data_IF_128526913622
#
_entry.id   IF_128526913622
#
_cell.length_a   1.000
_cell.length_b   1.000
_cell.length_c   1.000
_cell.angle_alpha   90.00
_cell.angle_beta   90.00
_cell.angle_gamma   90.00
#
_symmetry.space_group_name_H-M   'P 1'
#
loop_
_entity.id
_entity.type
_entity.pdbx_description
1 polymer ?
#
# COMPACT_ATOMS: atom_id res chain seq x y z
N UNK A 1 28.10 -24.97 6.82
CA UNK A 1 28.08 -24.12 8.00
C UNK A 1 26.41 -23.63 8.29
N UNK A 2 26.84 -23.67 9.88
CA UNK A 2 25.29 -23.23 10.66
C UNK A 2 25.01 -21.79 10.60
N UNK A 3 23.52 -22.01 9.85
CA UNK A 3 22.98 -20.56 9.82
C UNK A 3 23.12 -19.59 10.95
N UNK A 4 24.17 -18.24 10.85
CA UNK A 4 24.65 -17.44 12.13
C UNK A 4 23.01 -16.65 12.25
N UNK A 5 22.40 -16.83 13.41
CA UNK A 5 21.32 -16.23 14.08
C UNK A 5 21.70 -14.51 14.36
N UNK A 6 21.07 -13.52 13.94
CA UNK A 6 20.90 -11.97 14.45
C UNK A 6 20.10 -11.90 15.14
N UNK A 7 20.02 -10.88 16.20
CA UNK A 7 18.59 -11.08 17.20
C UNK A 7 18.92 -9.57 17.10
N UNK A 8 17.84 -8.22 17.31
CA UNK A 8 18.12 -6.85 18.06
C UNK A 8 18.09 -7.24 19.32
N UNK A 9 18.36 -6.42 19.97
CA UNK A 9 18.12 -6.46 22.00
C UNK A 9 18.73 -4.97 22.56
N UNK A 10 18.58 -4.85 23.29
CA UNK A 10 18.92 -3.73 23.94
C UNK A 10 20.12 -5.06 25.51
N UNK A 11 21.59 -4.08 25.47
CA UNK A 11 22.28 -4.56 26.62
C UNK A 11 22.60 -3.37 27.60
N UNK A 12 22.29 -3.79 29.22
CA UNK A 12 22.45 -2.62 29.81
C UNK A 12 24.18 -2.06 29.67
N UNK A 13 24.10 -0.66 29.83
CA UNK A 13 25.34 0.00 29.41
C UNK A 13 26.25 -0.48 30.27
N UNK A 14 26.40 -1.01 31.31
CA UNK A 14 27.56 -1.58 32.78
C UNK A 14 27.75 -3.08 32.26
N UNK A 15 27.35 -3.77 31.31
CA UNK A 15 27.08 -5.00 30.85
C UNK A 15 27.61 -5.19 29.29
N UNK A 16 27.52 -4.08 29.10
CA UNK A 16 28.01 -3.96 27.03
C UNK A 16 29.33 -4.28 26.61
N UNK A 17 29.52 -5.36 25.92
CA UNK A 17 30.65 -5.41 25.42
C UNK A 17 30.59 -5.90 23.90
N UNK A 18 31.51 -5.16 22.98
CA UNK A 18 31.24 -5.68 21.53
C UNK A 18 31.33 -7.13 21.11
N UNK A 19 32.37 -7.68 21.80
CA UNK A 19 32.25 -9.12 22.07
C UNK A 19 32.64 -9.55 23.74
N UNK A 20 32.11 -10.82 24.00
CA UNK A 20 32.72 -11.30 25.00
C UNK A 20 32.55 -12.99 25.35
N UNK A 21 33.19 -13.90 25.87
CA UNK A 21 33.19 -15.28 25.65
C UNK A 21 32.25 -15.85 27.02
N UNK A 22 31.61 -16.65 26.97
CA UNK A 22 31.12 -17.08 28.42
C UNK A 22 31.11 -18.55 28.46
N UNK A 23 31.48 -19.34 28.80
CA UNK A 23 30.54 -20.97 29.22
C UNK A 23 31.39 -21.47 27.35
N UNK A 24 32.29 -21.65 26.68
CA UNK A 24 32.03 -22.01 25.33
C UNK A 24 31.41 -21.26 24.26
N UNK A 25 30.73 -20.26 24.39
CA UNK A 25 29.78 -19.45 23.48
C UNK A 25 30.72 -17.77 23.55
N UNK A 26 30.96 -17.73 21.89
CA UNK A 26 31.13 -16.33 21.63
C UNK A 26 30.00 -15.34 21.16
N UNK A 27 29.52 -14.69 22.22
CA UNK A 27 28.99 -13.35 22.11
C UNK A 27 29.42 -12.32 21.37
N UNK A 28 28.68 -11.82 20.30
CA UNK A 28 29.14 -10.79 19.28
C UNK A 28 28.00 -9.32 19.40
N UNK A 29 28.11 -8.30 19.81
CA UNK A 29 27.09 -7.03 19.72
C UNK A 29 27.73 -6.33 18.64
N UNK A 30 27.05 -6.42 17.93
CA UNK A 30 27.07 -5.47 16.55
C UNK A 30 26.39 -4.13 16.01
N UNK A 31 26.65 -2.63 16.20
CA UNK A 31 26.18 -1.85 15.21
C UNK A 31 25.20 -1.15 16.79
N UNK A 32 26.32 -1.12 17.92
CA UNK A 32 26.20 -0.91 19.15
C UNK A 32 25.77 1.05 19.43
N UNK A 33 24.26 1.04 19.58
CA UNK A 33 24.38 2.49 20.10
C UNK A 33 23.56 3.00 21.48
N UNK A 34 23.87 4.19 22.11
CA UNK A 34 23.53 4.19 23.34
C UNK A 34 22.21 4.51 23.28
N UNK A 35 21.83 4.16 24.09
CA UNK A 35 19.82 5.01 24.18
C UNK A 35 20.07 5.34 25.56
N UNK A 36 20.28 6.68 25.72
CA UNK A 36 20.21 7.42 27.05
C UNK A 36 19.35 7.12 28.00
N UNK A 37 18.24 7.69 27.38
CA UNK A 37 16.55 7.19 28.48
C UNK A 37 16.58 5.47 28.89
N UNK A 38 17.17 4.69 28.66
CA UNK A 38 17.13 3.20 28.89
C UNK A 38 18.14 2.97 29.60
N UNK A 39 19.27 3.52 29.67
CA UNK A 39 20.94 3.43 30.24
C UNK A 39 21.52 1.89 29.44
N UNK A 40 20.86 1.39 28.29
CA UNK A 40 21.11 0.46 27.52
C UNK A 40 21.50 1.01 26.47
N UNK A 41 22.62 -0.45 25.28
CA UNK A 41 22.53 -0.01 24.27
C UNK A 41 21.85 -0.72 23.49
N UNK A 42 21.01 -0.50 22.50
CA UNK A 42 20.72 -1.09 21.17
C UNK A 42 21.96 -1.73 19.76
N UNK A 43 21.60 -3.13 20.07
CA UNK A 43 22.73 -3.46 18.87
C UNK A 43 21.73 -5.02 18.62
N UNK A 44 22.88 -4.89 18.12
CA UNK A 44 22.21 -6.88 17.30
C UNK A 44 23.29 -7.90 17.63
N UNK A 45 22.73 -8.82 18.30
CA UNK A 45 23.53 -9.90 19.23
C UNK A 45 23.48 -10.90 17.61
N UNK A 46 24.97 -11.97 17.98
CA UNK A 46 24.70 -12.50 17.28
C UNK A 46 25.80 -13.88 18.38
N UNK A 47 25.29 -15.03 18.37
CA UNK A 47 26.24 -15.90 19.24
C UNK A 47 26.37 -17.24 18.67
N UNK A 48 27.47 -18.10 18.91
CA UNK A 48 27.85 -18.95 18.36
C UNK A 48 29.21 -19.99 19.14
N UNK A 49 29.33 -20.64 18.76
CA UNK A 49 30.81 -21.87 19.68
C UNK A 49 31.50 -20.94 19.51
N UNK A 50 32.78 -20.91 20.67
CA UNK A 50 33.52 -19.99 20.35
C UNK A 50 35.03 -20.64 19.22
N UNK A 51 34.54 -21.95 18.79
CA UNK A 51 35.37 -22.80 18.10
C UNK A 51 35.16 -22.36 16.87
N UNK A 52 33.67 -21.48 16.57
CA UNK A 52 33.32 -21.80 15.08
C UNK A 52 33.99 -19.71 14.93
N UNK A 53 34.07 -19.51 16.04
CA UNK A 53 34.06 -17.83 15.55
C UNK A 53 35.31 -17.44 15.10
N UNK A 54 34.62 -16.55 13.64
CA UNK A 54 35.88 -15.94 12.78
C UNK A 54 35.18 -14.43 12.64
N UNK A 55 35.78 -13.60 13.00
CA UNK A 55 35.01 -11.79 12.55
C UNK A 55 34.80 -11.34 11.38
N UNK A 56 35.77 -12.06 10.16
CA UNK A 56 35.36 -11.97 8.91
C UNK A 56 34.39 -12.53 8.55
N UNK A 57 33.48 -13.60 8.78
CA UNK A 57 32.55 -14.65 8.91
C UNK A 57 31.60 -14.40 9.51
N UNK A 58 31.51 -13.48 10.91
CA UNK A 58 30.48 -12.48 11.34
C UNK A 58 30.11 -11.32 10.75
N UNK A 59 30.91 -10.78 10.06
CA UNK A 59 31.14 -9.47 9.35
C UNK A 59 30.27 -9.31 8.33
N UNK A 60 30.71 -10.91 7.18
CA UNK A 60 29.80 -11.00 6.06
C UNK A 60 28.63 -11.83 6.11
N UNK A 61 28.64 -11.94 6.95
CA UNK A 61 26.64 -12.88 7.12
C UNK A 61 25.97 -11.76 8.07
N UNK A 62 26.51 -10.76 8.85
CA UNK A 62 25.87 -9.41 9.03
C UNK A 62 25.54 -8.59 7.98
N UNK A 63 26.52 -8.55 7.50
CA UNK A 63 25.80 -7.72 5.94
C UNK A 63 24.99 -8.18 4.96
N UNK A 64 25.29 -9.33 5.12
CA UNK A 64 23.84 -10.15 4.46
C UNK A 64 22.61 -10.19 5.38
N UNK A 65 22.68 -10.25 6.01
CA UNK A 65 21.53 -10.31 7.19
C UNK A 65 20.89 -8.48 6.98
N UNK A 66 21.57 -7.49 6.80
CA UNK A 66 20.96 -6.05 6.88
C UNK A 66 20.11 -5.97 5.43
N UNK A 67 21.40 -6.09 4.67
CA UNK A 67 20.65 -6.04 3.51
C UNK A 67 19.08 -6.83 3.25
N UNK A 68 18.89 -8.23 3.68
CA UNK A 68 17.86 -9.08 3.63
C UNK A 68 17.03 -8.34 4.85
N UNK A 69 17.15 -7.79 5.91
CA UNK A 69 16.52 -7.05 6.78
C UNK A 69 15.70 -6.28 5.93
N UNK A 70 16.46 -4.84 5.37
CA UNK A 70 16.17 -3.84 4.64
C UNK A 70 15.63 -3.95 3.34
N UNK A 71 15.52 -5.21 2.96
CA UNK A 71 15.01 -5.33 1.88
C UNK A 71 13.46 -5.84 2.13
N UNK A 72 13.20 -6.70 3.13
CA UNK A 72 12.04 -7.41 3.60
C UNK A 72 11.07 -5.87 4.46
N UNK A 73 11.89 -5.29 4.89
CA UNK A 73 11.33 -3.66 5.35
C UNK A 73 10.69 -2.92 4.46
N UNK A 74 11.24 -2.76 3.45
CA UNK A 74 11.08 -1.95 1.96
C UNK A 74 9.47 -2.77 1.87
N UNK A 75 9.44 -3.95 1.03
CA UNK A 75 8.88 -5.04 0.62
C UNK A 75 7.49 -5.40 1.43
N UNK A 76 7.69 -5.19 3.04
CA UNK A 76 6.22 -4.50 3.52
C UNK A 76 5.55 -3.61 3.40
N UNK A 77 6.36 -2.09 3.44
CA UNK A 77 6.18 -0.92 3.37
C UNK A 77 4.89 -0.67 2.41
N UNK A 78 5.68 -1.32 0.79
CA UNK A 78 5.22 -1.26 -0.50
C UNK A 78 3.63 -2.06 -0.05
N UNK A 79 3.72 -2.94 0.50
CA UNK A 79 2.54 -3.86 0.22
C UNK A 79 1.59 -2.93 1.29
N UNK A 80 1.65 -2.78 2.19
CA UNK A 80 0.69 -1.76 2.89
C UNK A 80 0.08 -0.33 2.19
N UNK A 81 0.93 0.79 1.21
CA UNK A 81 0.82 1.72 0.75
C UNK A 81 -0.10 1.12 -0.83
N UNK A 82 0.49 -0.04 -1.07
CA UNK A 82 -0.62 -0.65 -2.46
C UNK A 82 -2.03 -1.23 -1.65
N UNK A 83 -2.43 -1.63 -0.43
CA UNK A 83 -3.42 -1.93 0.05
C UNK A 83 -4.33 -0.56 0.22
N UNK A 84 -3.82 0.30 0.83
CA UNK A 84 -4.24 1.84 0.99
C UNK A 84 -4.64 2.44 -0.27
N UNK A 85 -3.99 2.68 -1.71
CA UNK A 85 -3.76 2.94 -2.98
C UNK A 85 -5.51 2.06 -3.19
N UNK A 86 -5.53 0.78 -3.11
CA UNK A 86 -6.20 0.10 -3.48
C UNK A 86 -8.07 0.39 -2.93
N UNK A 87 -7.84 0.71 -1.38
CA UNK A 87 -9.19 1.40 -0.54
C UNK A 87 -9.81 2.88 -1.04
N UNK A 88 -8.35 3.38 -1.33
CA UNK A 88 -8.95 4.82 -1.89
C UNK A 88 -9.21 4.65 -3.15
N UNK A 89 -8.81 3.72 -4.32
CA UNK A 89 -9.43 3.72 -5.26
C UNK A 89 -11.01 3.36 -5.38
N UNK A 90 -11.29 2.55 -4.39
CA UNK A 90 -12.98 1.77 -4.08
C UNK A 90 -13.87 2.35 -3.61
N UNK A 91 -13.21 3.93 -3.08
CA UNK A 91 -13.92 4.95 -2.28
C UNK A 91 -14.29 6.00 -2.80
N UNK A 92 -15.57 6.75 -2.43
CA UNK A 92 -16.44 7.36 -2.67
C UNK A 92 -15.30 9.00 -3.20
N UNK A 93 -14.18 8.76 -2.32
CA UNK A 93 -13.10 10.27 -2.87
C UNK A 93 -12.70 10.11 -4.25
N UNK A 94 -12.41 8.92 -4.56
CA UNK A 94 -12.37 8.84 -6.50
C UNK A 94 -13.35 8.64 -7.38
N UNK A 95 -14.12 7.54 -7.04
CA UNK A 95 -15.08 7.34 -8.03
C UNK A 95 -16.67 7.91 -7.76
N UNK A 96 -16.51 9.04 -6.98
CA UNK A 96 -17.72 9.78 -6.29
C UNK A 96 -18.29 10.94 -7.91
N UNK A 97 -19.30 10.86 -7.96
CA UNK A 97 -19.30 12.06 -8.74
C UNK A 97 -20.51 12.88 -8.14
N UNK A 98 -20.82 14.08 -8.81
CA UNK A 98 -22.26 14.86 -8.09
C UNK A 98 -23.25 15.03 -9.30
N UNK A 99 -24.11 14.75 -8.62
CA UNK A 99 -25.81 14.14 -9.50
C UNK A 99 -26.51 15.43 -9.31
N UNK A 100 -27.18 16.15 -9.60
CA UNK A 100 -28.18 17.30 -9.27
C UNK A 100 -27.41 18.05 -7.71
N UNK A 101 -26.26 18.23 -7.48
CA UNK A 101 -25.91 18.83 -6.33
C UNK A 101 -25.15 18.16 -5.38
N UNK A 102 -25.53 16.47 -5.39
CA UNK A 102 -25.38 15.58 -4.66
C UNK A 102 -24.94 14.80 -4.76
N UNK A 103 -23.75 14.06 -3.41
CA UNK A 103 -22.61 13.50 -4.13
C UNK A 103 -23.10 11.82 -3.97
N UNK A 104 -23.11 11.34 -5.10
CA UNK A 104 -23.46 9.96 -5.20
C UNK A 104 -21.96 8.53 -5.31
N UNK A 105 -21.77 7.94 -5.21
CA UNK A 105 -20.91 6.78 -5.43
C UNK A 105 -21.78 5.43 -5.78
N UNK A 106 -21.08 4.75 -6.84
CA UNK A 106 -21.66 3.63 -7.45
C UNK A 106 -20.32 2.67 -7.59
N UNK A 107 -20.55 1.21 -7.53
CA UNK A 107 -19.64 0.34 -7.45
C UNK A 107 -19.24 -0.30 -8.76
N UNK A 108 -18.04 -0.54 -9.50
CA UNK A 108 -18.27 -0.77 -10.76
C UNK A 108 -19.42 -1.89 -11.68
N UNK A 109 -20.17 -2.88 -10.55
CA UNK A 109 -21.11 -4.02 -10.87
C UNK A 109 -22.20 -3.05 -11.27
N UNK A 110 -22.17 -2.01 -10.31
CA UNK A 110 -23.94 -1.51 -10.29
C UNK A 110 -23.60 -0.34 -11.72
N UNK A 111 -22.76 0.41 -11.94
CA UNK A 111 -22.44 0.80 -12.62
C UNK A 111 -22.72 0.05 -14.52
N UNK A 112 -21.99 -1.07 -14.80
CA UNK A 112 -22.12 -1.70 -15.81
C UNK A 112 -23.68 -2.57 -15.81
N UNK A 113 -24.30 -3.01 -14.67
CA UNK A 113 -25.58 -3.36 -14.63
C UNK A 113 -26.51 -2.47 -14.92
N UNK A 114 -26.78 -1.33 -14.68
CA UNK A 114 -27.13 -0.11 -15.13
C UNK A 114 -27.02 0.30 -17.21
N UNK A 115 -25.79 0.09 -17.28
CA UNK A 115 -25.61 0.22 -18.48
C UNK A 115 -26.00 -1.12 -19.47
N UNK A 116 -25.79 -1.97 -19.09
CA UNK A 116 -26.23 -3.56 -19.96
C UNK A 116 -27.90 -3.18 -20.03
N UNK A 117 -28.61 -2.98 -18.68
CA UNK A 117 -30.12 -3.23 -19.14
C UNK A 117 -30.48 -1.97 -19.44
N UNK A 118 -29.77 -0.70 -19.99
CA UNK A 118 -30.60 0.47 -20.18
C UNK A 118 -30.11 -0.02 -21.75
N UNK A 119 -29.56 -0.33 -21.91
CA UNK A 119 -28.77 -0.60 -23.65
C UNK A 119 -29.78 -2.20 -24.02
N UNK A 120 -30.38 -2.77 -23.32
CA UNK A 120 -31.69 -3.90 -23.39
C UNK A 120 -32.91 -3.25 -23.82
N UNK A 121 -32.85 -2.82 -22.55
CA UNK A 121 -34.31 -1.43 -22.57
C UNK A 121 -34.36 -0.73 -24.11
N UNK A 122 -33.52 -0.15 -24.45
CA UNK A 122 -33.64 0.74 -25.79
C UNK A 122 -33.27 -0.57 -26.80
N UNK A 123 -33.26 -1.44 -26.95
CA UNK A 123 -33.45 -2.45 -27.90
C UNK A 123 -34.11 -2.97 -28.36
N UNK A 124 -35.24 -3.51 -27.18
CA UNK A 124 -36.72 -3.74 -27.12
C UNK A 124 -37.05 -3.00 -27.36
N UNK A 125 -37.25 -1.47 -27.84
CA UNK A 125 -37.61 -0.29 -28.17
C UNK A 125 -38.41 0.11 -26.98
N UNK A 126 -37.80 0.27 -25.99
CA UNK A 126 -38.37 1.09 -24.73
C UNK A 126 -37.82 2.73 -25.13
N UNK A 127 -38.91 3.40 -24.60
CA UNK A 127 -38.08 5.22 -25.03
C UNK A 127 -37.81 5.29 -23.69
N UNK A 128 -37.95 4.98 -22.68
CA UNK A 128 -37.29 5.68 -21.38
C UNK A 128 -37.33 4.23 -20.58
N UNK A 129 -35.96 4.51 -19.42
CA UNK A 129 -35.53 3.74 -17.96
C UNK A 129 -35.74 4.68 -17.00
N UNK A 130 -35.92 3.82 -15.99
CA UNK A 130 -35.12 4.41 -14.39
C UNK A 130 -34.03 3.56 -13.89
N UNK A 131 -33.12 4.56 -13.63
CA UNK A 131 -32.17 4.31 -12.73
C UNK A 131 -31.83 5.26 -11.35
N UNK A 132 -31.53 4.03 -10.63
CA UNK A 132 -31.26 4.52 -9.39
C UNK A 132 -29.97 4.85 -9.19
N UNK A 133 -29.38 6.06 -9.02
CA UNK A 133 -28.23 6.40 -8.97
C UNK A 133 -28.21 7.10 -7.48
N UNK A 134 -27.28 5.84 -6.35
CA UNK A 134 -27.45 5.99 -5.02
C UNK A 134 -29.25 5.82 -4.29
N UNK A 135 -29.18 6.91 -3.91
CA UNK A 135 -30.55 6.99 -3.16
C UNK A 135 -31.74 7.82 -4.65
N UNK A 136 -30.99 8.30 -5.16
CA UNK A 136 -31.91 9.35 -6.27
C UNK A 136 -32.27 8.57 -7.40
N UNK A 137 -33.95 8.42 -7.76
CA UNK A 137 -34.25 7.70 -8.31
C UNK A 137 -34.99 9.04 -9.87
N UNK A 138 -34.17 8.19 -11.23
CA UNK A 138 -34.21 9.11 -12.38
C UNK A 138 -35.31 8.36 -13.64
N UNK A 139 -35.82 9.14 -14.05
CA UNK A 139 -36.97 8.40 -14.89
C UNK A 139 -36.39 9.51 -16.11
N UNK A 140 -35.58 8.52 -17.28
CA UNK A 140 -35.11 9.43 -18.48
C UNK A 140 -35.07 8.66 -19.58
N UNK A 141 -35.09 9.05 -20.77
CA UNK A 141 -34.62 8.64 -22.14
C UNK A 141 -33.41 7.75 -21.92
N UNK A 142 -33.74 6.14 -22.82
CA UNK A 142 -32.73 5.28 -22.99
C UNK A 142 -31.85 5.90 -23.67
N UNK A 143 -31.65 6.66 -24.32
CA UNK A 143 -30.42 7.45 -25.13
C UNK A 143 -29.48 8.38 -23.99
N UNK A 144 -30.51 9.24 -23.06
CA UNK A 144 -29.42 10.05 -22.13
C UNK A 144 -28.80 9.03 -21.59
N UNK A 145 -29.81 7.97 -20.97
CA UNK A 145 -28.86 7.32 -19.46
C UNK A 145 -27.93 7.17 -20.33
N UNK A 146 -27.98 6.29 -21.30
CA UNK A 146 -26.60 5.59 -21.77
C UNK A 146 -25.62 6.58 -21.67
N UNK A 147 -25.77 8.22 -22.33
CA UNK A 147 -25.13 9.03 -22.16
C UNK A 147 -24.29 9.37 -20.89
N UNK A 148 -25.47 9.79 -19.79
CA UNK A 148 -24.56 9.56 -18.37
C UNK A 148 -23.79 8.38 -18.00
N UNK A 149 -24.14 6.91 -18.03
CA UNK A 149 -23.42 6.04 -18.23
C UNK A 149 -22.22 6.06 -18.51
N UNK A 150 -22.46 6.45 -19.68
CA UNK A 150 -21.02 6.55 -20.73
C UNK A 150 -20.05 7.72 -20.30
N UNK A 151 -20.32 8.73 -19.46
CA UNK A 151 -19.49 9.52 -19.48
C UNK A 151 -19.20 9.21 -17.93
N UNK A 152 -19.74 8.63 -17.44
CA UNK A 152 -19.96 7.71 -15.22
C UNK A 152 -18.08 7.06 -15.66
N UNK A 153 -18.93 6.07 -16.79
CA UNK A 153 -17.79 5.08 -17.33
C UNK A 153 -16.17 5.82 -17.56
N UNK A 154 -16.26 6.62 -18.31
CA UNK A 154 -14.97 7.12 -18.79
C UNK A 154 -14.51 8.05 -17.70
N UNK A 155 -15.15 8.61 -16.49
CA UNK A 155 -14.90 9.09 -14.91
C UNK A 155 -14.06 8.31 -14.63
N UNK A 156 -14.57 7.38 -14.65
CA UNK A 156 -14.08 5.84 -13.72
C UNK A 156 -12.75 5.24 -14.51
N UNK A 157 -12.91 4.85 -15.93
CA UNK A 157 -11.67 4.58 -16.33
C UNK A 157 -10.22 5.63 -16.07
N UNK A 158 -10.54 7.21 -15.97
CA UNK A 158 -9.51 8.09 -15.87
C UNK A 158 -9.05 8.04 -14.61
N UNK A 159 -10.10 7.63 -13.36
CA UNK A 159 -9.72 7.43 -12.09
C UNK A 159 -8.30 5.90 -12.04
N UNK A 160 -9.03 5.12 -12.38
CA UNK A 160 -8.07 3.85 -12.71
C UNK A 160 -6.79 3.75 -12.92
N UNK A 161 -6.58 4.96 -14.22
CA UNK A 161 -5.48 5.32 -15.08
C UNK A 161 -4.66 5.90 -13.91
N UNK A 162 -5.12 6.95 -12.91
CA UNK A 162 -4.14 7.32 -12.25
C UNK A 162 -3.44 6.35 -10.64
N UNK A 163 -4.78 5.48 -10.86
CA UNK A 163 -4.42 4.36 -9.68
C UNK A 163 -3.65 3.77 -10.20
N UNK A 164 -3.67 2.99 -11.52
CA UNK A 164 -2.76 2.26 -11.74
C UNK A 164 -1.11 3.26 -12.25
N UNK A 165 -1.36 4.24 -12.12
CA UNK A 165 0.36 4.71 -12.03
C UNK A 165 0.86 5.13 -11.05
N UNK A 166 -0.08 4.94 -9.75
CA UNK A 166 0.09 5.52 -8.30
C UNK A 166 0.98 3.73 -7.60
N UNK A 167 0.16 2.84 -8.18
CA UNK A 167 0.51 1.20 -7.92
C UNK A 167 1.97 1.46 -8.66
N UNK A 168 2.66 1.82 -9.78
CA UNK A 168 3.77 1.42 -10.98
C UNK A 168 4.87 2.05 -9.84
N UNK A 169 3.95 3.79 -9.67
CA UNK A 169 5.50 4.25 -9.35
C UNK A 169 5.67 3.82 -7.59
N UNK A 170 4.89 3.29 -6.89
CA UNK A 170 5.68 2.74 -5.41
C UNK A 170 6.24 1.35 -5.83
N UNK A 171 5.95 0.56 -6.96
CA UNK A 171 6.51 -0.60 -7.61
C UNK A 171 8.05 -0.08 -7.43
N UNK A 172 8.38 0.96 -8.14
CA UNK A 172 9.57 1.29 -8.22
C UNK A 172 9.88 2.44 -7.26
N UNK A 173 9.92 2.58 -6.31
CA UNK A 173 10.52 3.09 -4.84
C UNK A 173 11.58 2.26 -4.76
N UNK A 174 13.13 2.59 -3.99
CA UNK A 174 14.04 1.60 -3.42
C UNK A 174 14.31 2.34 -2.17
N UNK A 175 13.26 2.99 -1.65
CA UNK A 175 13.98 4.03 -0.33
C UNK A 175 12.63 3.41 0.48
N UNK A 176 12.58 3.26 1.42
CA UNK A 176 11.48 2.71 2.25
C UNK A 176 10.69 4.18 3.00
N UNK A 177 11.57 5.21 3.17
CA UNK A 177 10.66 6.47 3.36
C UNK A 177 10.44 7.22 2.43
N UNK A 178 10.81 7.06 1.24
CA UNK A 178 9.58 7.07 0.17
C UNK A 178 8.61 6.88 -0.02
N UNK A 179 8.32 5.07 0.32
CA UNK A 179 7.44 4.70 0.36
C UNK A 179 6.53 5.20 1.53
N UNK A 180 6.76 5.42 2.72
CA UNK A 180 5.97 5.53 3.50
C UNK A 180 5.45 7.28 3.30
N UNK A 181 6.02 8.08 3.18
CA UNK A 181 5.54 9.45 2.35
C UNK A 181 4.99 9.81 1.56
N UNK A 182 4.55 8.21 0.75
CA UNK A 182 4.38 8.68 -0.90
C UNK A 182 2.51 9.04 -0.88
N UNK A 183 2.31 10.27 -1.33
CA UNK A 183 0.98 10.94 -1.49
C UNK A 183 0.14 10.27 -2.65
N UNK A 184 -0.68 9.33 -2.55
CA UNK A 184 -1.48 8.86 -3.28
C UNK A 184 -2.81 9.53 -3.54
N UNK A 185 -2.92 10.33 -3.36
CA UNK A 185 -4.47 11.09 -2.99
C UNK A 185 -4.29 12.37 -4.12
N UNK A 186 -3.18 12.98 -4.73
CA UNK A 186 -3.26 13.36 -5.78
C UNK A 186 -3.09 12.62 -7.34
N UNK A 187 -3.55 13.69 -8.60
CA UNK A 187 -3.91 13.52 -9.94
C UNK A 187 -4.96 12.60 -9.85
N UNK A 188 -5.64 12.93 -9.06
CA UNK A 188 -7.06 12.08 -9.77
C UNK A 188 -7.89 13.42 -10.25
N UNK A 189 -9.06 12.66 -11.43
CA UNK A 189 -10.00 13.78 -12.22
C UNK A 189 -10.82 14.51 -11.16
N UNK A 190 -11.20 15.97 -11.66
CA UNK A 190 -11.82 16.81 -10.41
C UNK A 190 -13.33 15.91 -10.67
N UNK A 191 -14.20 15.92 -9.96
CA UNK A 191 -15.09 15.09 -9.34
C UNK A 191 -16.57 15.16 -10.67
N UNK A 192 -16.65 13.93 -11.34
CA UNK A 192 -17.44 14.47 -12.46
C UNK A 192 -19.22 15.16 -11.96
N UNK A 193 -19.18 16.44 -12.53
CA UNK A 193 -20.35 17.46 -12.36
C UNK A 193 -21.59 16.59 -13.56
N UNK A 194 -22.92 16.14 -13.02
CA UNK A 194 -23.95 15.71 -13.73
C UNK A 194 -25.00 16.40 -12.95
N UNK A 195 -25.86 17.15 -14.14
CA UNK A 195 -27.40 18.22 -14.14
C UNK A 195 -28.23 16.81 -15.15
N UNK A 196 -29.08 16.63 -14.57
CA UNK A 196 -30.82 15.88 -15.41
C UNK A 196 -32.10 16.80 -14.83
#
# INVERSE_FOLDING_TARGET
MRKMNFVKTFVPKGQYKEKEEREGVCIVHLDGVLNEEMDAYECVECSMPVSEYSETAVNEAYAAWKTTTANRGLARAKREILKHIEAYDTSSAVNGFVLNGAVVWLDKATRVGLMNSTTIAKAMGQATTTLWLGNTKLEVGCDMAIQLLSALEMYALECFNVTAAHKKAVAELTDIGEVLSYDYTKGYPEKLMMNV
#
